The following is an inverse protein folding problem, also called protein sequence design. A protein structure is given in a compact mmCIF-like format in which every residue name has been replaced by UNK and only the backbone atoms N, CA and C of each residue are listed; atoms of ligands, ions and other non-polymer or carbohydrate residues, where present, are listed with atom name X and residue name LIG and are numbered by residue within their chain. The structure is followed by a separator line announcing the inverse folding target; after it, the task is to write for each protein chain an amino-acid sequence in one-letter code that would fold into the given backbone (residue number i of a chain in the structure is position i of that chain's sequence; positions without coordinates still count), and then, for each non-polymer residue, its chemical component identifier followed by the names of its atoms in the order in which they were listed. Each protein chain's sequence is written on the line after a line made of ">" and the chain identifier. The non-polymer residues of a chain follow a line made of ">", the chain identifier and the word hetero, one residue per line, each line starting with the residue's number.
data_IF_269507345671
#
_entry.id   IF_269507345671
#
_cell.length_a   1.000
_cell.length_b   1.000
_cell.length_c   1.000
_cell.angle_alpha   90.00
_cell.angle_beta   90.00
_cell.angle_gamma   90.00
#
_symmetry.space_group_name_H-M   'P 1'
#
loop_
_entity.id
_entity.type
_entity.pdbx_description
1 polymer ?
#
# COMPACT_ATOMS: atom_id res chain seq x y z
N UNK A 1 -1.23 -16.53 -10.65
CA UNK A 1 -2.18 -17.92 -10.55
C UNK A 1 -2.60 -18.40 -9.47
N UNK A 2 -1.48 -18.47 -8.43
CA UNK A 2 -1.59 -19.44 -6.74
C UNK A 2 -2.12 -18.34 -5.83
N UNK A 3 -1.80 -16.90 -5.85
CA UNK A 3 -2.27 -16.02 -4.57
C UNK A 3 -3.66 -15.98 -5.00
N UNK A 4 -4.47 -16.16 -6.30
CA UNK A 4 -5.75 -15.85 -6.50
C UNK A 4 -6.93 -17.13 -6.60
N UNK A 5 -5.63 -18.29 -6.66
CA UNK A 5 -6.36 -19.57 -6.75
C UNK A 5 -6.80 -19.68 -8.17
N UNK A 6 -6.67 -19.13 -9.15
CA UNK A 6 -7.30 -18.44 -10.56
C UNK A 6 -6.40 -20.25 -11.67
N UNK A 7 -7.14 -21.35 -12.13
CA UNK A 7 -6.49 -22.05 -13.00
C UNK A 7 -6.42 -21.71 -14.27
N UNK A 8 -5.69 -21.96 -15.04
CA UNK A 8 -4.87 -21.95 -16.78
C UNK A 8 -6.60 -21.54 -17.20
N UNK A 9 -7.62 -22.32 -17.08
CA UNK A 9 -8.85 -21.84 -17.61
C UNK A 9 -9.46 -20.69 -17.26
N UNK A 10 -9.40 -20.40 -16.11
CA UNK A 10 -10.00 -18.94 -15.79
C UNK A 10 -9.55 -18.01 -16.08
N UNK A 11 -8.25 -17.91 -15.76
CA UNK A 11 -7.54 -16.91 -16.60
C UNK A 11 -7.54 -16.51 -17.84
N UNK A 12 -7.54 -17.97 -18.98
CA UNK A 12 -7.91 -17.65 -20.19
C UNK A 12 -9.26 -17.20 -20.55
N UNK A 13 -10.58 -17.31 -20.00
CA UNK A 13 -11.66 -16.87 -19.92
C UNK A 13 -11.90 -15.65 -19.65
N UNK A 14 -10.74 -14.90 -18.63
CA UNK A 14 -11.37 -13.70 -17.69
C UNK A 14 -10.19 -12.65 -19.09
N UNK A 15 -9.54 -13.32 -19.64
CA UNK A 15 -8.52 -12.47 -20.81
C UNK A 15 -9.63 -12.97 -21.64
N UNK A 16 -10.29 -13.03 -22.71
CA UNK A 16 -10.54 -13.99 -23.76
C UNK A 16 -9.71 -14.22 -24.64
N UNK A 17 -8.60 -15.16 -24.25
CA UNK A 17 -8.07 -15.82 -24.89
C UNK A 17 -8.09 -17.22 -24.98
N UNK A 18 -7.60 -18.20 -26.22
CA UNK A 18 -7.87 -19.78 -25.67
C UNK A 18 -6.73 -20.15 -24.75
N UNK A 19 -7.48 -21.68 -24.02
CA UNK A 19 -6.98 -22.16 -23.37
C UNK A 19 -5.10 -22.41 -23.88
N UNK A 20 -5.03 -23.21 -24.85
CA UNK A 20 -3.82 -23.29 -25.72
C UNK A 20 -3.08 -21.89 -25.45
N UNK A 21 -3.39 -20.75 -25.69
CA UNK A 21 -2.40 -19.82 -25.72
C UNK A 21 -2.07 -18.88 -24.65
N UNK A 22 -3.26 -18.98 -23.28
CA UNK A 22 -2.69 -18.86 -21.78
C UNK A 22 -1.92 -19.75 -21.97
N UNK A 23 -2.04 -21.54 -21.41
CA UNK A 23 -0.89 -22.30 -21.16
C UNK A 23 0.49 -21.77 -21.69
N UNK A 24 0.33 -21.39 -23.24
CA UNK A 24 1.61 -21.44 -23.62
C UNK A 24 2.45 -20.10 -23.25
N UNK A 25 1.64 -18.84 -22.75
CA UNK A 25 1.87 -17.73 -22.48
C UNK A 25 2.47 -18.13 -21.25
N UNK A 26 1.84 -18.60 -20.04
CA UNK A 26 2.20 -19.37 -18.77
C UNK A 26 3.42 -19.97 -18.32
N UNK A 27 3.56 -21.02 -19.66
CA UNK A 27 4.85 -21.94 -19.97
C UNK A 27 6.18 -20.66 -20.36
N UNK A 28 6.23 -19.84 -20.87
CA UNK A 28 7.18 -19.50 -21.20
C UNK A 28 7.24 -19.33 -22.75
N UNK A 29 6.43 -20.27 -23.49
CA UNK A 29 6.97 -20.35 -24.78
C UNK A 29 6.43 -19.55 -25.79
N UNK A 30 5.16 -18.84 -25.55
CA UNK A 30 5.26 -17.65 -26.57
C UNK A 30 4.73 -16.17 -25.60
N UNK A 31 5.61 -15.17 -26.45
CA UNK A 31 5.13 -13.54 -25.45
C UNK A 31 4.03 -13.23 -26.25
N UNK A 32 2.88 -12.78 -24.98
CA UNK A 32 1.78 -12.38 -25.03
C UNK A 32 2.07 -10.87 -26.02
N UNK A 33 0.98 -10.77 -26.54
CA UNK A 33 1.15 -9.67 -27.60
C UNK A 33 0.55 -8.31 -26.70
N UNK A 34 0.94 -6.99 -27.31
CA UNK A 34 0.24 -6.01 -26.42
C UNK A 34 -1.09 -5.55 -25.97
N UNK A 35 -2.06 -6.64 -27.04
CA UNK A 35 -3.28 -6.42 -26.43
C UNK A 35 -3.67 -7.40 -25.35
N UNK A 36 -3.10 -8.58 -25.44
CA UNK A 36 -3.11 -9.76 -24.25
C UNK A 36 -2.50 -8.79 -22.89
N UNK A 37 -1.51 -7.88 -23.17
CA UNK A 37 -0.77 -7.61 -21.74
C UNK A 37 -1.47 -6.55 -21.09
N UNK A 38 -2.04 -5.73 -21.91
CA UNK A 38 -3.20 -4.87 -21.43
C UNK A 38 -4.17 -5.20 -21.06
N UNK A 39 -4.74 -6.15 -21.55
CA UNK A 39 -5.63 -6.95 -21.00
C UNK A 39 -5.37 -8.11 -19.79
N UNK A 40 -4.09 -8.14 -19.26
CA UNK A 40 -3.89 -8.32 -18.22
C UNK A 40 -4.15 -7.64 -16.62
N UNK A 41 -3.17 -5.79 -17.31
CA UNK A 41 -3.11 -4.83 -16.80
C UNK A 41 -4.71 -4.57 -15.63
N UNK A 42 -5.60 -4.66 -16.66
CA UNK A 42 -7.12 -4.05 -16.70
C UNK A 42 -7.64 -5.24 -15.85
N UNK A 43 -7.87 -6.37 -15.83
CA UNK A 43 -8.33 -7.56 -15.42
C UNK A 43 -7.83 -8.14 -14.00
N UNK A 44 -6.05 -7.80 -14.20
CA UNK A 44 -5.72 -8.22 -12.88
C UNK A 44 -4.64 -6.94 -12.06
N UNK A 45 -5.32 -6.41 -11.37
CA UNK A 45 -5.21 -5.37 -10.54
C UNK A 45 -3.81 -5.68 -9.60
N UNK A 46 -3.72 -6.70 -9.68
CA UNK A 46 -2.30 -7.19 -8.24
C UNK A 46 -1.33 -6.93 -9.29
N UNK A 47 -0.99 -7.21 -10.52
CA UNK A 47 0.18 -7.31 -11.48
C UNK A 47 0.27 -5.95 -11.60
N UNK A 48 1.93 -5.72 -11.19
CA UNK A 48 2.67 -4.45 -11.88
C UNK A 48 3.01 -4.77 -13.10
N UNK A 49 2.85 -3.68 -13.92
CA UNK A 49 3.40 -3.49 -15.62
C UNK A 49 4.97 -3.49 -15.33
N UNK A 50 5.86 -3.25 -14.80
CA UNK A 50 6.96 -3.23 -14.66
C UNK A 50 7.88 -4.95 -14.11
N UNK A 51 7.07 -4.89 -13.55
CA UNK A 51 7.21 -6.65 -13.23
C UNK A 51 6.41 -7.54 -14.49
N UNK A 52 6.00 -7.47 -15.10
CA UNK A 52 5.10 -8.13 -16.29
C UNK A 52 6.46 -7.74 -17.33
N UNK A 53 6.79 -6.49 -17.73
CA UNK A 53 7.36 -6.28 -19.20
C UNK A 53 8.89 -6.06 -18.41
N UNK A 54 9.50 -6.21 -17.00
CA UNK A 54 10.76 -6.27 -17.68
C UNK A 54 11.53 -6.83 -16.60
N UNK A 55 10.57 -7.73 -15.83
CA UNK A 55 10.74 -8.74 -14.85
C UNK A 55 11.20 -8.06 -13.33
N UNK A 56 10.72 -7.06 -13.59
CA UNK A 56 12.04 -6.51 -11.98
C UNK A 56 10.49 -6.61 -10.66
N UNK A 57 10.66 -6.82 -9.75
CA UNK A 57 9.94 -6.89 -8.88
C UNK A 57 9.73 -5.48 -8.03
N UNK A 58 8.63 -4.95 -8.21
CA UNK A 58 8.07 -3.48 -7.19
C UNK A 58 9.14 -3.25 -6.00
N UNK A 59 10.97 -2.96 -6.05
CA UNK A 59 11.33 -2.83 -4.91
C UNK A 59 10.83 -2.99 -3.72
N UNK A 60 9.61 -4.04 -2.95
CA UNK A 60 9.18 -2.70 -1.59
C UNK A 60 9.53 -2.73 -0.64
N UNK A 61 10.86 -2.61 -0.60
CA UNK A 61 12.04 -2.26 0.40
C UNK A 61 12.00 -0.91 0.24
N UNK A 62 12.14 0.02 -0.84
CA UNK A 62 11.81 1.35 -1.11
C UNK A 62 10.82 2.23 -0.79
N UNK A 63 9.62 1.43 -1.15
CA UNK A 63 8.12 1.39 -0.34
C UNK A 63 7.97 1.34 1.51
N UNK A 64 8.93 0.21 1.76
CA UNK A 64 8.47 0.46 3.11
C UNK A 64 9.60 1.73 3.43
N UNK A 65 10.62 1.63 3.29
CA UNK A 65 11.74 2.96 3.64
C UNK A 65 10.88 4.11 3.51
N UNK A 66 10.06 4.85 2.82
CA UNK A 66 9.39 5.90 2.64
C UNK A 66 8.24 5.53 3.91
N UNK A 67 7.53 4.56 3.63
CA UNK A 67 6.99 4.61 5.03
C UNK A 67 7.26 4.68 6.38
N UNK A 68 8.47 3.97 6.89
CA UNK A 68 9.23 4.50 7.91
C UNK A 68 9.60 5.74 8.36
N UNK A 69 9.62 6.12 7.24
CA UNK A 69 10.44 7.53 7.35
C UNK A 69 9.16 9.03 7.76
N UNK A 70 7.58 8.46 7.09
CA UNK A 70 6.48 8.91 7.06
C UNK A 70 6.22 8.82 8.46
N UNK A 71 6.50 7.30 8.70
CA UNK A 71 6.02 6.86 10.18
C UNK A 71 6.88 7.66 11.56
N UNK A 72 7.92 7.92 11.33
CA UNK A 72 9.16 8.43 12.05
C UNK A 72 8.61 10.27 12.62
N UNK A 73 8.31 10.87 11.47
CA UNK A 73 8.21 12.31 11.04
C UNK A 73 6.81 12.18 11.63
N UNK A 74 5.63 11.77 11.73
CA UNK A 74 4.25 11.56 12.45
C UNK A 74 4.55 11.37 14.04
N UNK A 75 5.34 11.08 13.95
CA UNK A 75 6.00 10.41 16.03
C UNK A 75 6.27 11.75 16.59
N UNK A 76 7.54 12.17 15.99
CA UNK A 76 8.01 13.50 16.29
C UNK A 76 6.97 14.45 16.39
N UNK A 77 6.01 14.68 15.55
CA UNK A 77 4.59 15.62 15.22
C UNK A 77 4.01 14.93 17.03
N UNK A 78 3.50 13.90 17.04
CA UNK A 78 2.82 13.19 18.03
C UNK A 78 3.53 13.65 19.33
N UNK A 79 4.45 14.00 19.32
CA UNK A 79 5.36 13.60 21.07
C UNK A 79 5.40 14.96 21.40
N UNK A 80 5.31 16.57 19.94
CA UNK A 80 5.45 17.81 20.34
C UNK A 80 4.16 18.33 20.82
N UNK A 81 3.47 17.59 19.97
CA UNK A 81 1.91 17.63 20.72
C UNK A 81 1.32 17.75 22.15
N UNK A 82 2.06 16.38 22.36
CA UNK A 82 1.80 15.94 23.82
C UNK A 82 2.44 16.80 24.73
N UNK A 83 3.89 16.77 24.33
CA UNK A 83 4.38 18.16 25.89
C UNK A 83 3.38 19.88 25.60
N UNK A 84 2.80 19.85 24.25
CA UNK A 84 2.07 21.11 24.25
C UNK A 84 1.06 20.91 25.24
N UNK A 85 0.02 19.80 25.15
CA UNK A 85 -0.83 19.63 25.97
C UNK A 85 -0.95 19.19 27.43
N UNK A 86 0.41 18.75 27.85
CA UNK A 86 0.61 18.55 29.19
C UNK A 86 0.78 20.33 29.88
N UNK A 87 1.73 20.81 29.10
CA UNK A 87 1.86 22.44 29.62
C UNK A 87 0.50 22.93 29.71
N UNK A 88 -0.68 23.03 28.63
CA UNK A 88 -1.56 23.70 28.49
C UNK A 88 -2.75 23.03 29.96
N UNK A 89 -2.52 21.35 30.45
CA UNK A 89 -3.09 21.02 31.26
C UNK A 89 -2.38 21.18 32.59
N UNK A 90 -1.20 21.63 33.16
CA UNK A 90 -1.02 21.89 34.26
C UNK A 90 -1.56 23.50 34.09
N UNK A 91 -1.62 24.53 33.09
CA UNK A 91 -1.72 25.53 33.25
C UNK A 91 -3.44 25.56 33.62
N UNK A 92 -4.38 24.88 33.28
CA UNK A 92 -5.46 24.83 33.82
C UNK A 92 -6.04 24.17 34.93
N UNK A 93 -5.08 23.25 35.34
CA UNK A 93 -5.19 22.49 36.77
C UNK A 93 -4.60 23.78 37.76
N UNK A 94 -3.48 24.31 37.65
CA UNK A 94 -2.76 25.56 38.71
C UNK A 94 -3.70 26.93 38.14
N UNK A 95 -3.83 26.97 37.36
CA UNK A 95 -5.33 28.06 37.48
C UNK A 95 -6.69 28.25 38.01
N UNK A 96 -7.07 27.44 37.91
CA UNK A 96 -8.33 26.79 38.83
C UNK A 96 -7.97 26.85 40.48
N UNK A 97 -6.56 26.08 40.58
CA UNK A 97 -6.13 26.16 42.02
C UNK A 97 -5.87 27.99 42.62
N UNK A 98 -6.00 29.19 42.19
CA UNK A 98 -5.72 30.33 42.20
C UNK A 98 -7.09 31.26 42.59
N UNK A 99 -7.96 30.78 41.76
CA UNK A 99 -9.24 31.34 41.38
C UNK A 99 -9.74 31.11 42.57
N UNK A 100 -9.93 29.60 43.49
CA UNK A 100 -10.85 29.02 44.64
C UNK A 100 -10.30 30.10 45.67
N UNK A 101 -8.51 30.27 45.94
CA UNK A 101 -8.57 30.95 47.07
C UNK A 101 -8.48 32.30 47.39
N UNK A 102 -9.53 33.02 46.20
CA UNK A 102 -9.74 34.28 46.44
C UNK A 102 -11.33 34.99 46.59
N UNK A 103 -11.85 33.85 46.79
CA UNK A 103 -13.47 34.39 46.85
C UNK A 103 -13.51 34.10 48.43
N UNK A 104 -12.82 34.26 49.49
CA UNK A 104 -13.07 34.31 51.37
C UNK A 104 -12.68 35.23 51.53
#
# INVERSE_FOLDING_TARGET
>A
MKEEGHTVSTFARKLGISWTTANNIIAGKNAPNYETIINILENFSTVDANWLLLGKECDTSIASQNLYTIINNQQRTIEAQQKTIDRLTERIIGGNDKKEKNVV
#
